data_IF_600310929644
#
_entry.id   IF_600310929644
#
_cell.length_a   1.000
_cell.length_b   1.000
_cell.length_c   1.000
_cell.angle_alpha   90.00
_cell.angle_beta   90.00
_cell.angle_gamma   90.00
#
_symmetry.space_group_name_H-M   'P 1'
#
loop_
_entity.id
_entity.type
_entity.pdbx_description
1 polymer ?
#
# COMPACT_ATOMS: atom_id res chain seq x y z
N UNK A 1 9.38 -14.10 -23.97
CA UNK A 1 10.19 -13.12 -22.87
C UNK A 1 8.71 -12.41 -22.16
N UNK A 2 8.83 -12.02 -21.41
CA UNK A 2 7.98 -11.28 -20.46
C UNK A 2 8.06 -10.16 -21.02
N UNK A 3 7.01 -8.71 -21.56
CA UNK A 3 6.84 -8.07 -22.08
C UNK A 3 7.41 -6.52 -21.06
N UNK A 4 8.87 -6.89 -20.41
CA UNK A 4 8.85 -5.46 -19.70
C UNK A 4 10.69 -5.09 -20.10
N UNK A 5 10.91 -3.84 -20.10
CA UNK A 5 12.22 -3.25 -20.27
C UNK A 5 12.40 -2.89 -18.57
N UNK A 6 14.00 -3.08 -18.31
CA UNK A 6 14.51 -2.42 -17.09
C UNK A 6 15.53 -1.15 -17.57
N UNK A 7 14.98 0.03 -17.03
CA UNK A 7 16.11 0.98 -17.69
C UNK A 7 17.05 1.81 -16.11
N UNK A 8 18.46 2.32 -16.87
CA UNK A 8 19.15 2.47 -15.26
C UNK A 8 19.66 4.21 -16.31
N UNK A 9 19.42 4.98 -15.35
CA UNK A 9 20.08 6.63 -15.72
C UNK A 9 20.50 6.64 -14.67
N UNK A 10 22.00 7.29 -14.91
CA UNK A 10 22.66 8.28 -14.83
C UNK A 10 22.30 9.56 -13.66
N UNK A 11 22.40 10.14 -12.68
CA UNK A 11 22.45 11.40 -12.95
C UNK A 11 23.16 12.40 -13.98
N UNK A 12 23.93 11.89 -14.49
CA UNK A 12 24.49 12.97 -15.63
C UNK A 12 23.60 12.58 -17.08
N UNK A 13 22.70 11.69 -17.03
CA UNK A 13 21.92 11.40 -18.50
C UNK A 13 22.25 10.19 -19.12
N UNK A 14 23.31 9.34 -18.83
CA UNK A 14 23.69 8.19 -19.63
C UNK A 14 22.15 6.98 -19.01
N UNK A 15 21.96 6.60 -20.07
CA UNK A 15 20.71 5.46 -19.86
C UNK A 15 21.55 4.18 -20.34
N UNK A 16 20.97 3.18 -19.67
CA UNK A 16 21.64 1.83 -19.72
C UNK A 16 20.24 0.43 -19.94
N UNK A 17 20.07 0.31 -20.77
CA UNK A 17 18.77 -1.16 -20.83
C UNK A 17 19.55 -2.18 -20.60
N UNK A 18 19.22 -2.34 -19.11
CA UNK A 18 19.83 -3.69 -18.22
C UNK A 18 18.83 -5.08 -18.59
N UNK A 19 17.67 -5.20 -19.03
CA UNK A 19 16.59 -6.37 -19.20
C UNK A 19 17.38 -7.71 -19.22
N UNK A 20 18.20 -7.64 -20.08
CA UNK A 20 18.99 -9.11 -20.56
C UNK A 20 19.97 -9.48 -19.86
N UNK A 21 19.77 -8.89 -18.74
CA UNK A 21 20.73 -8.88 -17.23
C UNK A 21 19.92 -9.67 -16.32
N UNK A 22 18.63 -9.25 -16.44
CA UNK A 22 17.85 -9.61 -15.17
C UNK A 22 17.37 -11.33 -14.92
N UNK A 23 17.66 -11.18 -14.05
CA UNK A 23 17.46 -12.94 -14.06
C UNK A 23 15.97 -13.55 -13.28
N UNK A 24 15.77 -12.66 -12.09
CA UNK A 24 14.54 -12.10 -11.62
C UNK A 24 14.26 -11.01 -11.55
N UNK A 25 12.92 -10.61 -11.72
CA UNK A 25 12.59 -8.90 -11.23
C UNK A 25 11.33 -9.22 -10.71
N UNK A 26 10.98 -8.40 -9.71
CA UNK A 26 10.11 -8.36 -8.91
C UNK A 26 9.58 -6.40 -8.47
N UNK A 27 8.32 -6.23 -8.59
CA UNK A 27 7.63 -4.95 -8.49
C UNK A 27 6.43 -5.02 -7.81
N UNK A 28 6.31 -4.64 -6.47
CA UNK A 28 5.33 -4.97 -5.05
C UNK A 28 4.90 -3.36 -4.88
N UNK A 29 3.84 -3.25 -4.32
CA UNK A 29 3.38 -2.37 -3.19
C UNK A 29 2.20 -2.64 -2.76
N UNK A 30 1.62 -2.30 -1.58
CA UNK A 30 0.40 -2.62 -0.89
C UNK A 30 0.18 -0.94 -0.21
N UNK A 31 -1.50 -1.29 -0.26
CA UNK A 31 -1.92 0.04 0.27
C UNK A 31 -1.55 0.75 1.60
N UNK A 32 -0.73 -0.26 2.23
CA UNK A 32 -0.47 -0.03 4.08
C UNK A 32 0.99 0.60 3.72
N UNK A 33 1.77 0.96 2.17
CA UNK A 33 3.12 1.17 1.92
C UNK A 33 2.61 2.79 0.98
N UNK A 34 3.20 3.82 1.01
CA UNK A 34 2.86 4.65 -0.12
C UNK A 34 3.99 4.53 -1.17
N UNK A 35 5.32 3.92 -1.05
CA UNK A 35 6.54 3.79 -1.83
C UNK A 35 6.10 2.23 -2.40
N UNK A 36 5.87 2.17 -3.75
CA UNK A 36 6.42 0.94 -4.31
C UNK A 36 7.66 0.32 -4.70
N UNK A 37 8.06 -1.08 -4.90
CA UNK A 37 9.65 -1.21 -4.84
C UNK A 37 9.63 -2.36 -5.80
N UNK A 38 10.85 -1.92 -6.39
CA UNK A 38 11.70 -2.93 -7.63
C UNK A 38 12.96 -3.67 -6.81
N UNK A 39 13.06 -5.03 -6.71
CA UNK A 39 14.00 -5.81 -6.48
C UNK A 39 14.70 -6.33 -8.18
N UNK A 40 15.85 -6.59 -8.41
CA UNK A 40 16.77 -7.05 -9.44
C UNK A 40 17.31 -8.22 -9.34
N UNK A 41 18.22 -9.00 -9.57
CA UNK A 41 18.62 -10.04 -9.40
C UNK A 41 19.49 -10.07 -11.04
N UNK A 42 20.86 -9.79 -10.78
CA UNK A 42 21.21 -9.08 -12.33
C UNK A 42 22.80 -10.37 -12.13
N UNK A 43 22.95 -10.39 -13.83
CA UNK A 43 23.74 -10.97 -13.94
C UNK A 43 25.37 -9.90 -13.79
N UNK A 44 26.43 -10.17 -13.07
CA UNK A 44 27.58 -9.19 -13.00
C UNK A 44 28.61 -10.47 -12.94
N UNK A 45 29.03 -11.33 -13.99
CA UNK A 45 30.01 -11.88 -13.68
C UNK A 45 31.10 -10.93 -13.09
N UNK A 46 32.05 -12.01 -12.27
CA UNK A 46 33.51 -11.18 -11.91
C UNK A 46 34.67 -11.23 -12.78
N UNK A 47 34.67 -12.61 -14.29
CA UNK A 47 35.25 -12.64 -15.22
C UNK A 47 35.67 -11.92 -16.03
N UNK A 48 35.03 -10.53 -16.20
CA UNK A 48 34.98 -9.70 -17.39
C UNK A 48 34.52 -9.56 -18.33
N UNK A 49 33.50 -11.63 -18.37
CA UNK A 49 33.09 -11.42 -19.84
C UNK A 49 32.29 -10.57 -20.04
N UNK A 50 31.32 -9.50 -19.34
CA UNK A 50 30.12 -8.99 -19.52
C UNK A 50 30.50 -7.36 -19.21
N UNK A 51 30.63 -6.12 -19.45
CA UNK A 51 30.83 -5.02 -19.08
C UNK A 51 30.26 -4.45 -17.82
N UNK A 52 30.68 -3.78 -17.09
CA UNK A 52 30.45 -3.08 -15.60
C UNK A 52 29.42 -2.52 -15.80
N UNK A 53 27.97 -3.14 -14.65
CA UNK A 53 26.72 -2.16 -14.99
C UNK A 53 27.05 -1.29 -13.96
N UNK A 54 26.40 0.33 -14.42
CA UNK A 54 26.32 1.29 -13.70
C UNK A 54 24.93 1.38 -12.69
N UNK A 55 25.25 0.75 -11.70
CA UNK A 55 24.14 0.18 -10.64
C UNK A 55 24.63 1.14 -9.19
N UNK A 56 25.08 2.20 -9.59
CA UNK A 56 25.07 3.03 -8.36
C UNK A 56 23.70 3.29 -7.35
N UNK A 57 24.08 3.21 -6.03
CA UNK A 57 22.87 4.34 -5.18
C UNK A 57 22.35 5.71 -5.91
N UNK A 58 21.09 5.66 -5.95
CA UNK A 58 21.16 6.89 -6.41
C UNK A 58 20.72 7.20 -7.96
N UNK A 59 21.00 6.19 -9.09
CA UNK A 59 20.54 6.01 -10.18
C UNK A 59 19.45 6.00 -10.25
N UNK A 60 18.76 6.75 -11.06
CA UNK A 60 17.51 6.16 -11.77
C UNK A 60 17.38 5.11 -12.34
N UNK A 61 15.93 4.00 -11.76
CA UNK A 61 15.72 2.84 -11.95
C UNK A 61 14.12 3.20 -12.85
N UNK A 62 14.09 3.04 -14.13
CA UNK A 62 12.47 2.66 -14.56
C UNK A 62 12.09 1.19 -15.06
N UNK A 63 10.99 1.11 -15.23
CA UNK A 63 10.13 -0.06 -14.89
C UNK A 63 9.32 0.13 -16.18
N UNK A 64 9.57 -0.53 -17.27
CA UNK A 64 7.85 -0.55 -18.41
C UNK A 64 7.82 -1.88 -18.54
N UNK A 65 6.37 -1.85 -18.68
CA UNK A 65 5.59 -3.07 -19.44
C UNK A 65 4.86 -2.94 -20.22
N UNK A 66 4.83 -4.04 -21.26
CA UNK A 66 3.85 -3.89 -22.40
C UNK A 66 4.19 -2.16 -22.88
N UNK A 67 5.08 -1.64 -23.07
CA UNK A 67 5.48 -0.36 -23.64
C UNK A 67 4.91 0.61 -22.59
N UNK A 68 4.31 0.76 -21.51
CA UNK A 68 4.02 1.72 -20.85
C UNK A 68 5.08 1.87 -19.32
N UNK A 69 5.31 3.10 -19.10
CA UNK A 69 6.15 2.70 -18.06
C UNK A 69 5.30 3.11 -16.63
N UNK A 70 5.71 2.28 -15.70
CA UNK A 70 4.83 1.60 -14.63
C UNK A 70 5.76 1.86 -13.29
N UNK A 71 6.64 2.19 -13.72
CA UNK A 71 7.58 2.45 -12.16
C UNK A 71 9.30 3.60 -12.35
N UNK A 72 9.34 4.42 -11.89
CA UNK A 72 9.89 5.62 -11.58
C UNK A 72 10.63 5.82 -10.42
N UNK A 73 11.79 5.53 -10.23
CA UNK A 73 12.24 5.41 -9.01
C UNK A 73 13.91 5.32 -8.61
N UNK A 74 14.60 4.94 -7.81
CA UNK A 74 15.90 4.99 -7.42
C UNK A 74 16.38 3.96 -7.06
N UNK A 75 17.70 3.77 -7.25
CA UNK A 75 18.36 2.55 -6.88
C UNK A 75 18.67 2.75 -4.82
N UNK A 76 18.14 2.49 -3.88
CA UNK A 76 18.47 2.38 -2.56
C UNK A 76 19.35 1.20 -2.23
N UNK A 77 19.47 0.52 -2.42
CA UNK A 77 20.15 -0.79 -2.25
C UNK A 77 20.66 -1.54 -3.00
N UNK A 78 21.99 -1.83 -3.09
CA UNK A 78 23.15 -2.64 -3.73
C UNK A 78 23.43 -4.13 -3.36
N UNK A 79 23.33 -4.80 -3.49
CA UNK A 79 24.31 -6.12 -2.75
C UNK A 79 25.19 -6.82 -3.99
N UNK A 80 26.71 -7.13 -3.52
CA UNK A 80 27.51 -7.46 -4.31
C UNK A 80 28.53 -8.53 -3.53
N UNK A 81 28.11 -9.85 -3.95
CA UNK A 81 29.01 -10.68 -3.14
C UNK A 81 29.91 -11.55 -3.57
N UNK A 82 31.40 -12.43 -3.09
CA UNK A 82 32.57 -12.53 -3.92
C UNK A 82 32.29 -13.85 -4.41
N UNK A 83 31.14 -14.85 -3.84
CA UNK A 83 30.88 -16.24 -4.13
C UNK A 83 30.06 -16.01 -5.10
N UNK A 84 29.28 -14.83 -5.46
CA UNK A 84 28.08 -14.76 -6.57
C UNK A 84 28.77 -13.88 -7.52
N UNK A 85 28.14 -14.57 -9.02
CA UNK A 85 27.65 -14.00 -10.06
C UNK A 85 26.68 -13.12 -10.30
N UNK A 86 26.23 -12.82 -9.48
CA UNK A 86 25.41 -11.72 -9.16
C UNK A 86 25.15 -10.30 -8.74
N UNK A 87 24.21 -9.10 -8.99
CA UNK A 87 24.61 -8.20 -8.25
C UNK A 87 23.07 -8.09 -8.14
N UNK A 88 22.43 -7.91 -6.70
CA UNK A 88 21.19 -7.79 -6.10
C UNK A 88 20.98 -6.13 -6.01
N UNK A 89 19.83 -5.76 -6.53
CA UNK A 89 19.37 -4.47 -6.68
C UNK A 89 18.20 -3.98 -5.98
N UNK A 90 17.51 -3.43 -4.46
CA UNK A 90 16.33 -2.40 -4.72
C UNK A 90 16.34 -0.72 -5.23
N UNK A 91 15.30 -1.08 -5.82
CA UNK A 91 15.03 0.51 -6.26
C UNK A 91 13.39 0.45 -5.41
N UNK A 92 13.23 1.85 -4.89
CA UNK A 92 12.01 2.62 -4.45
C UNK A 92 11.38 3.20 -5.38
N UNK A 93 10.52 4.22 -5.56
CA UNK A 93 9.91 5.05 -6.26
C UNK A 93 9.81 6.36 -5.16
N UNK A 94 9.25 7.57 -5.94
CA UNK A 94 9.13 8.38 -5.17
C UNK A 94 8.36 8.48 -3.91
N UNK A 95 7.28 7.85 -3.23
CA UNK A 95 7.12 7.59 -2.21
C UNK A 95 8.09 7.56 -1.12
N UNK A 96 9.34 7.39 -1.07
CA UNK A 96 10.07 6.95 -0.71
C UNK A 96 10.15 8.70 0.43
N UNK A 97 10.04 9.60 -0.94
CA UNK A 97 10.54 11.14 -0.11
C UNK A 97 9.09 11.59 0.91
N UNK A 98 7.92 11.11 0.68
CA UNK A 98 6.85 11.32 1.10
C UNK A 98 7.12 10.29 3.04
N UNK A 99 7.73 9.06 3.01
CA UNK A 99 7.88 8.42 4.47
C UNK A 99 9.20 8.99 4.70
N UNK A 100 10.44 9.13 3.92
CA UNK A 100 11.66 10.32 4.09
C UNK A 100 11.77 11.37 5.05
N UNK A 101 10.93 12.41 5.09
CA UNK A 101 10.34 13.52 5.18
C UNK A 101 9.55 13.68 6.44
N UNK A 102 10.11 14.52 7.07
CA UNK A 102 8.83 14.99 8.44
C UNK A 102 8.95 16.30 8.16
N UNK A 103 7.96 16.77 8.29
CA UNK A 103 7.62 18.65 8.29
C UNK A 103 7.20 19.42 9.57
N UNK A 104 6.29 20.67 9.51
CA UNK A 104 6.11 21.15 10.83
C UNK A 104 4.90 21.84 9.96
N UNK A 105 3.20 21.67 9.49
CA UNK A 105 2.49 21.83 9.22
C UNK A 105 1.31 22.29 10.00
N UNK A 106 0.34 23.06 9.89
CA UNK A 106 -1.51 23.65 10.44
C UNK A 106 -1.69 24.32 9.30
N UNK A 107 -2.41 23.40 8.96
CA UNK A 107 -3.92 23.52 8.31
C UNK A 107 -5.38 24.03 9.02
N UNK A 108 -5.52 24.94 8.80
CA UNK A 108 -7.31 25.27 9.01
C UNK A 108 -8.17 25.60 7.99
N UNK A 109 -9.06 24.73 7.85
CA UNK A 109 -10.07 25.25 6.88
C UNK A 109 -9.36 24.72 5.53
N UNK A 110 -8.58 23.88 5.25
CA UNK A 110 -7.93 23.85 4.11
C UNK A 110 -8.52 22.26 3.79
N UNK A 111 -8.77 22.32 2.26
CA UNK A 111 -9.14 21.10 1.32
C UNK A 111 -7.96 19.99 1.43
N UNK A 112 -8.21 18.99 1.89
CA UNK A 112 -7.13 17.62 1.70
C UNK A 112 -6.23 18.13 0.34
N UNK A 113 -6.49 17.71 -0.23
CA UNK A 113 -5.73 17.95 -1.84
C UNK A 113 -5.32 19.29 -2.15
N UNK A 114 -5.57 20.29 -1.60
CA UNK A 114 -4.51 21.57 -1.52
C UNK A 114 -3.53 21.86 -0.40
N UNK A 115 -3.31 20.86 0.77
CA UNK A 115 -2.84 20.35 1.59
C UNK A 115 -1.61 19.66 1.39
N UNK A 116 -2.08 18.98 0.61
CA UNK A 116 -1.43 17.63 0.15
C UNK A 116 -0.31 18.57 -1.56
N UNK A 117 -0.92 19.38 -1.85
CA UNK A 117 -0.19 20.02 -2.65
C UNK A 117 0.77 21.18 -2.22
N UNK A 118 0.23 21.49 -0.69
CA UNK A 118 1.60 22.58 -0.48
C UNK A 118 2.44 21.55 0.17
N UNK A 119 2.57 20.68 0.69
CA UNK A 119 3.41 20.01 1.30
C UNK A 119 4.38 19.01 0.15
N UNK A 120 3.67 18.91 -0.92
CA UNK A 120 4.61 18.28 -2.31
C UNK A 120 5.63 19.27 -2.54
N UNK A 121 5.06 20.31 -2.92
CA UNK A 121 5.75 21.66 -3.32
C UNK A 121 6.77 22.20 -2.38
N UNK A 122 7.02 21.85 -1.04
CA UNK A 122 7.98 22.61 0.07
C UNK A 122 9.05 21.51 -0.05
N UNK A 123 8.88 20.27 -0.73
CA UNK A 123 9.95 19.41 -0.80
C UNK A 123 10.05 19.05 -2.53
N UNK A 124 9.66 19.38 -3.42
CA UNK A 124 9.80 19.61 -4.56
C UNK A 124 9.22 17.71 -5.44
N UNK A 125 8.45 17.36 -4.41
CA UNK A 125 7.32 16.13 -5.37
C UNK A 125 6.79 16.18 -5.80
N UNK A 126 6.48 16.01 -6.91
CA UNK A 126 5.92 15.59 -8.38
C UNK A 126 4.68 15.78 -7.97
N UNK A 127 3.25 15.82 -8.22
CA UNK A 127 1.89 15.95 -7.64
C UNK A 127 0.80 15.48 -9.30
N UNK A 128 0.57 14.59 -9.28
CA UNK A 128 0.18 14.25 -10.70
C UNK A 128 -1.80 14.48 -10.23
N UNK A 129 -2.70 13.50 -10.20
CA UNK A 129 -4.05 13.57 -9.70
C UNK A 129 -4.25 13.68 -8.45
N UNK A 130 -5.60 14.36 -7.81
CA UNK A 130 -5.49 13.89 -6.15
C UNK A 130 -7.53 14.23 -6.20
N UNK A 131 -7.51 13.21 -5.85
CA UNK A 131 -9.04 13.38 -5.52
C UNK A 131 -9.42 14.21 -4.65
N UNK A 132 -10.65 15.02 -5.66
CA UNK A 132 -11.21 15.90 -4.87
C UNK A 132 -12.30 15.82 -4.00
N UNK A 133 -12.35 16.14 -2.25
CA UNK A 133 -12.79 15.41 -1.31
C UNK A 133 -14.15 15.88 -0.94
N UNK A 134 -14.05 17.46 -1.27
CA UNK A 134 -15.56 17.98 -1.16
C UNK A 134 -15.57 18.85 0.48
N UNK A 135 -14.57 18.46 1.13
CA UNK A 135 -14.40 19.07 2.47
C UNK A 135 -13.54 19.71 2.91
N UNK A 136 -13.33 20.22 3.78
CA UNK A 136 -12.69 21.30 4.48
C UNK A 136 -12.28 20.28 6.28
N UNK A 137 -10.40 20.44 6.22
CA UNK A 137 -9.79 20.18 7.31
C UNK A 137 -9.30 20.46 8.22
N UNK A 138 -9.17 20.30 9.67
CA UNK A 138 -7.97 21.86 10.49
C UNK A 138 -7.10 20.65 11.19
N UNK A 139 -5.92 20.57 11.17
CA UNK A 139 -4.91 19.76 11.91
C UNK A 139 -3.88 20.26 11.88
N UNK A 140 -2.94 20.30 13.13
CA UNK A 140 -1.81 20.40 13.00
C UNK A 140 -0.64 19.26 13.34
N UNK A 141 0.51 19.50 12.45
CA UNK A 141 1.47 18.15 12.18
C UNK A 141 2.52 18.58 13.06
N UNK A 142 3.43 18.62 14.11
CA UNK A 142 4.84 19.03 14.48
C UNK A 142 5.30 17.97 14.64
N UNK A 143 6.17 18.07 13.41
CA UNK A 143 7.82 16.68 13.04
C UNK A 143 6.66 15.70 12.98
N UNK A 144 6.37 15.47 11.77
CA UNK A 144 5.20 14.35 11.30
C UNK A 144 5.96 14.19 9.86
N UNK A 145 6.10 12.51 9.72
CA UNK A 145 6.17 11.96 8.63
C UNK A 145 5.48 12.49 7.24
N UNK A 146 5.59 13.12 6.12
CA UNK A 146 4.86 13.77 4.93
C UNK A 146 3.44 12.65 5.10
N UNK A 147 4.21 11.03 4.52
CA UNK A 147 3.09 10.00 4.42
C UNK A 147 1.98 10.13 5.18
N UNK A 148 2.17 10.19 6.59
CA UNK A 148 1.43 10.15 8.02
C UNK A 148 0.46 11.27 7.65
N UNK A 149 1.12 12.63 7.36
CA UNK A 149 0.04 13.87 6.97
C UNK A 149 -0.64 13.58 5.72
N UNK A 150 -0.52 12.90 4.38
CA UNK A 150 -1.20 12.45 3.18
C UNK A 150 -2.11 11.97 3.86
N UNK A 151 -1.96 10.47 4.78
CA UNK A 151 -3.14 9.63 5.02
C UNK A 151 -3.51 10.22 6.29
N UNK A 152 -3.43 10.94 6.94
CA UNK A 152 -4.49 11.54 8.13
C UNK A 152 -4.98 12.49 7.34
N UNK A 153 -5.08 13.33 6.44
CA UNK A 153 -5.80 14.62 5.93
C UNK A 153 -6.83 13.68 4.86
N UNK A 154 -6.75 12.14 4.25
CA UNK A 154 -7.61 11.87 3.32
C UNK A 154 -8.26 11.28 4.35
N UNK A 155 -7.90 10.59 5.86
CA UNK A 155 -8.45 9.78 6.63
C UNK A 155 -9.91 10.91 7.49
N UNK A 156 -9.58 12.08 7.90
CA UNK A 156 -9.95 13.00 8.20
C UNK A 156 -11.43 13.37 6.93
N UNK A 157 -11.21 13.19 5.69
CA UNK A 157 -11.82 13.50 4.66
C UNK A 157 -13.00 12.01 4.69
N UNK A 158 -12.25 10.92 4.35
CA UNK A 158 -13.22 9.91 5.10
C UNK A 158 -14.30 9.61 5.76
N UNK A 159 -13.74 10.46 7.18
CA UNK A 159 -14.94 10.23 8.42
C UNK A 159 -16.08 11.39 7.99
N UNK A 160 -15.84 12.47 7.47
CA UNK A 160 -17.19 13.31 7.00
C UNK A 160 -17.61 13.04 5.65
N UNK A 161 -16.97 12.20 4.60
CA UNK A 161 -17.47 11.80 3.33
C UNK A 161 -17.94 10.44 2.95
N UNK A 162 -17.42 9.60 3.86
CA UNK A 162 -18.08 7.98 3.99
C UNK A 162 -16.65 7.86 2.63
N UNK A 163 -16.20 8.59 1.65
CA UNK A 163 -15.44 7.60 0.96
C UNK A 163 -14.18 7.12 1.34
N UNK A 164 -13.12 6.49 0.60
CA UNK A 164 -11.96 6.01 0.93
C UNK A 164 -11.16 6.20 -0.15
N UNK A 165 -10.00 6.61 0.44
CA UNK A 165 -8.68 7.22 -0.63
C UNK A 165 -7.77 6.16 -0.09
N UNK A 166 -6.80 6.06 -1.57
CA UNK A 166 -5.55 5.87 -1.89
C UNK A 166 -4.42 6.72 -2.55
N UNK A 167 -3.54 7.03 -1.60
CA UNK A 167 -1.98 7.49 -2.05
C UNK A 167 -1.35 6.02 -2.48
N UNK A 168 -0.51 6.45 -3.79
CA UNK A 168 0.45 6.08 -4.63
C UNK A 168 1.17 7.28 -5.58
N UNK A 169 1.99 6.47 -6.41
CA UNK A 169 3.23 7.16 -6.96
C UNK A 169 2.58 5.95 -8.41
N UNK A 170 2.19 7.20 -9.71
CA UNK A 170 2.00 6.91 -10.77
C UNK A 170 3.40 6.36 -11.50
N UNK A 171 3.07 5.59 -12.95
CA UNK A 171 4.61 5.12 -13.38
C UNK A 171 5.21 6.69 -14.11
N UNK A 172 4.99 7.70 -14.00
CA UNK A 172 5.69 9.14 -14.22
C UNK A 172 6.59 9.59 -12.78
N UNK A 173 6.18 8.85 -11.60
CA UNK A 173 6.85 9.33 -10.54
C UNK A 173 5.63 10.53 -9.68
N UNK A 174 4.42 10.52 -10.04
CA UNK A 174 4.18 11.67 -9.03
C UNK A 174 3.17 10.83 -8.48
N UNK A 175 3.03 11.86 -7.61
CA UNK A 175 2.01 11.38 -5.83
C UNK A 175 0.32 11.49 -6.98
N UNK A 176 -0.15 10.35 -6.90
CA UNK A 176 -1.68 10.32 -7.34
C UNK A 176 -2.47 9.77 -6.03
N UNK A 177 -3.25 10.44 -5.55
CA UNK A 177 -4.71 9.85 -4.21
C UNK A 177 -5.86 9.55 -5.05
N UNK A 178 -6.02 8.73 -4.81
CA UNK A 178 -7.38 7.96 -5.69
C UNK A 178 -8.60 7.77 -4.66
N UNK A 179 -10.24 7.82 -4.83
CA UNK A 179 -11.03 7.16 -4.74
C UNK A 179 -11.15 5.79 -4.79
N UNK A 180 -11.33 5.25 -3.79
CA UNK A 180 -12.13 3.53 -3.83
C UNK A 180 -12.46 3.46 -5.33
N UNK A 181 -11.96 2.95 -6.22
CA UNK A 181 -12.70 1.84 -7.43
C UNK A 181 -13.76 1.26 -7.59
N UNK A 182 -14.57 1.58 -7.54
CA UNK A 182 -16.08 0.54 -7.58
C UNK A 182 -16.46 -0.22 -8.55
N UNK A 183 -15.76 -0.41 -9.61
CA UNK A 183 -15.79 -1.05 -10.80
C UNK A 183 -14.10 -2.28 -10.85
N UNK A 184 -14.25 -3.22 -11.05
CA UNK A 184 -13.57 -4.13 -11.09
C UNK A 184 -12.51 -3.73 -12.46
N UNK A 185 -10.75 -3.82 -12.61
CA UNK A 185 -9.84 -3.47 -13.30
C UNK A 185 -9.99 -4.93 -14.07
N UNK A 186 -10.22 -6.18 -13.75
CA UNK A 186 -9.62 -7.38 -14.09
C UNK A 186 -10.59 -8.31 -13.58
N UNK A 187 -11.22 -9.36 -14.22
CA UNK A 187 -11.57 -10.61 -14.00
C UNK A 187 -10.17 -12.09 -13.69
N UNK A 188 -10.52 -11.98 -12.53
CA UNK A 188 -9.68 -13.56 -11.61
C UNK A 188 -10.59 -14.58 -11.86
N UNK A 189 -10.50 -15.66 -12.86
CA UNK A 189 -11.05 -16.97 -12.71
C UNK A 189 -10.53 -18.13 -13.44
N UNK A 190 -10.96 -19.48 -12.69
CA UNK A 190 -10.67 -20.32 -12.74
C UNK A 190 -10.78 -20.87 -14.37
N UNK A 191 -9.05 -21.47 -15.14
CA UNK A 191 -9.12 -21.48 -16.58
C UNK A 191 -8.58 -20.25 -17.39
N UNK A 192 -8.68 -19.22 -17.14
CA UNK A 192 -8.41 -17.77 -17.47
C UNK A 192 -7.38 -17.69 -16.81
N UNK A 193 -7.23 -17.28 -15.74
CA UNK A 193 -5.79 -16.37 -15.49
C UNK A 193 -5.28 -16.89 -13.85
N UNK A 194 -6.01 -17.71 -13.20
CA UNK A 194 -5.91 -17.80 -11.78
C UNK A 194 -5.25 -18.76 -11.45
N UNK A 195 -4.22 -19.11 -11.03
CA UNK A 195 -3.06 -20.44 -10.96
C UNK A 195 -3.56 -20.72 -9.33
N UNK A 196 -3.36 -19.96 -8.54
CA UNK A 196 -4.22 -20.48 -7.37
C UNK A 196 -4.87 -19.55 -6.62
N UNK A 197 -5.87 -19.88 -5.58
CA UNK A 197 -6.49 -19.12 -4.84
C UNK A 197 -6.44 -20.01 -3.29
N UNK A 198 -5.73 -19.08 -1.72
CA UNK A 198 -5.64 -19.45 -1.17
C UNK A 198 -6.42 -18.54 -0.15
N UNK A 199 -7.35 -19.16 0.50
CA UNK A 199 -8.21 -18.10 1.56
C UNK A 199 -7.43 -18.95 3.14
N UNK A 200 -7.33 -17.95 4.03
CA UNK A 200 -6.95 -18.39 5.61
C UNK A 200 -7.76 -17.47 6.45
N UNK A 201 -7.97 -18.45 7.44
CA UNK A 201 -9.56 -17.98 8.41
C UNK A 201 -8.13 -17.78 9.49
N UNK A 202 -8.28 -17.08 10.69
CA UNK A 202 -7.37 -16.83 11.71
C UNK A 202 -8.38 -15.61 12.63
N UNK A 203 -8.09 -16.57 13.97
CA UNK A 203 -8.83 -16.09 15.20
C UNK A 203 -7.62 -16.26 16.54
N UNK A 204 -6.12 -16.39 15.77
CA UNK A 204 -5.31 -16.28 16.75
C UNK A 204 -5.39 -14.71 17.69
N UNK A 205 -5.91 -13.91 16.84
CA UNK A 205 -6.21 -12.62 17.47
C UNK A 205 -7.15 -11.90 17.53
N UNK A 206 -8.25 -13.00 17.60
CA UNK A 206 -9.59 -12.45 18.00
C UNK A 206 -10.08 -11.70 19.51
N UNK A 207 -10.92 -10.99 19.26
CA UNK A 207 -11.26 -10.10 20.10
C UNK A 207 -12.75 -9.72 19.97
N UNK A 208 -13.89 -10.55 20.22
CA UNK A 208 -15.17 -10.10 20.62
C UNK A 208 -15.96 -9.76 21.66
N UNK A 209 -15.06 -9.03 22.70
CA UNK A 209 -15.77 -8.30 24.20
C UNK A 209 -15.32 -7.26 23.69
N UNK A 210 -15.53 -6.14 23.82
CA UNK A 210 -15.07 -4.48 24.11
C UNK A 210 -15.73 -3.85 25.50
N UNK A 211 -15.28 -4.12 26.50
CA UNK A 211 -15.40 -3.14 28.08
C UNK A 211 -14.79 -1.84 28.17
N UNK A 212 -16.10 -0.74 28.05
CA UNK A 212 -15.96 0.45 28.35
C UNK A 212 -16.12 1.03 29.48
N UNK A 213 -14.91 1.33 30.40
CA UNK A 213 -14.73 2.16 31.21
C UNK A 213 -14.42 3.12 31.30
N UNK A 214 -15.29 4.48 32.88
CA UNK A 214 -14.42 5.68 32.96
C UNK A 214 -12.79 5.74 33.08
N UNK A 215 -12.63 7.06 32.69
CA UNK A 215 -10.97 7.11 33.63
C UNK A 215 -10.82 6.83 35.04
N UNK A 216 -11.95 6.87 36.06
CA UNK A 216 -12.03 6.50 37.38
C UNK A 216 -12.03 4.87 37.55
N UNK A 217 -12.11 4.19 36.57
CA UNK A 217 -12.06 2.78 36.51
C UNK A 217 -13.53 1.63 36.93
N UNK A 218 -14.39 2.88 36.57
CA UNK A 218 -16.07 2.31 36.36
C UNK A 218 -16.27 2.02 35.49
N UNK A 219 -17.13 0.73 35.23
CA UNK A 219 -17.49 -0.09 34.14
C UNK A 219 -18.58 0.83 33.26
N UNK A 220 -19.00 1.06 32.50
CA UNK A 220 -19.82 2.08 31.93
C UNK A 220 -21.07 0.63 31.06
N UNK A 221 -20.77 -0.24 29.94
CA UNK A 221 -20.79 -0.82 29.26
C UNK A 221 -19.77 -2.07 28.69
N UNK A 222 -20.54 -3.10 28.09
CA UNK A 222 -19.65 -4.05 27.25
C UNK A 222 -20.17 -4.32 26.01
N UNK A 223 -19.60 -3.77 24.91
CA UNK A 223 -19.81 -4.35 23.73
C UNK A 223 -19.36 -5.42 23.59
N UNK A 224 -20.17 -6.45 22.53
CA UNK A 224 -19.61 -7.84 22.14
C UNK A 224 -20.33 -8.30 21.65
N UNK A 225 -19.49 -9.16 20.10
CA UNK A 225 -20.23 -10.67 19.52
C UNK A 225 -20.67 -11.55 20.25
N UNK A 226 -21.97 -11.59 20.50
CA UNK A 226 -22.14 -13.17 21.48
C UNK A 226 -22.21 -14.24 20.29
N UNK A 227 -22.22 -14.16 19.51
CA UNK A 227 -22.38 -15.66 18.19
C UNK A 227 -20.65 -16.03 18.27
N UNK A 228 -20.13 -15.19 18.02
CA UNK A 228 -18.53 -15.37 18.17
C UNK A 228 -17.80 -15.59 19.51
N UNK A 229 -18.49 -15.28 20.62
CA UNK A 229 -17.94 -15.25 21.95
C UNK A 229 -18.61 -16.81 22.33
N UNK A 230 -19.77 -17.37 21.69
CA UNK A 230 -20.15 -18.73 22.06
C UNK A 230 -19.36 -20.17 21.33
N UNK A 231 -19.17 -19.65 19.98
CA UNK A 231 -17.91 -20.34 19.61
C UNK A 231 -16.63 -20.55 19.85
N UNK A 232 -16.08 -19.49 20.20
CA UNK A 232 -14.42 -19.23 20.38
C UNK A 232 -14.27 -19.41 21.80
N UNK A 233 -15.12 -18.63 22.73
CA UNK A 233 -15.05 -18.21 23.94
C UNK A 233 -14.73 -16.87 23.96
N UNK A 234 -14.65 -16.16 25.15
CA UNK A 234 -14.96 -14.56 25.52
C UNK A 234 -13.18 -13.99 25.16
N UNK A 235 -12.80 -13.12 24.05
CA UNK A 235 -11.72 -12.82 24.36
C UNK A 235 -11.92 -11.15 23.98
N UNK A 236 -11.77 -10.27 25.87
CA UNK A 236 -11.91 -8.86 25.85
C UNK A 236 -10.56 -8.00 25.57
N UNK A 237 -11.18 -6.86 25.03
CA UNK A 237 -10.38 -5.47 24.87
C UNK A 237 -11.03 -4.42 25.72
N UNK A 238 -10.51 -3.70 26.43
CA UNK A 238 -10.79 -2.55 26.57
C UNK A 238 -10.66 -0.88 26.67
N UNK A 239 -11.54 -0.66 26.58
CA UNK A 239 -11.33 1.12 26.21
C UNK A 239 -12.43 1.81 27.60
N UNK A 240 -11.17 3.09 27.19
CA UNK A 240 -11.39 4.23 28.28
C UNK A 240 -12.28 5.79 27.63
N UNK A 241 -13.68 5.48 27.95
CA UNK A 241 -14.07 6.74 27.59
C UNK A 241 -14.26 8.17 28.82
N UNK A 242 -13.88 9.09 28.29
CA UNK A 242 -13.59 10.72 29.05
C UNK A 242 -15.46 11.15 29.39
N UNK A 243 -15.38 11.79 30.03
CA UNK A 243 -16.68 11.85 30.55
C UNK A 243 -17.72 13.17 29.77
N UNK A 244 -18.66 12.52 29.34
CA UNK A 244 -19.44 13.37 28.38
C UNK A 244 -19.48 12.42 26.67
N UNK A 245 -18.41 11.69 26.77
CA UNK A 245 -17.79 11.00 25.22
C UNK A 245 -18.89 9.68 25.05
N UNK A 246 -19.19 9.19 24.12
CA UNK A 246 -19.52 8.03 24.10
C UNK A 246 -18.29 7.30 22.78
N UNK A 247 -18.02 5.87 23.86
CA UNK A 247 -16.75 5.02 23.07
C UNK A 247 -17.76 4.32 22.16
N UNK A 248 -18.58 3.66 22.21
CA UNK A 248 -19.62 3.00 21.63
C UNK A 248 -19.12 2.30 20.48
N UNK A 249 -19.34 3.36 19.31
CA UNK A 249 -18.74 3.57 17.80
C UNK A 249 -17.41 3.13 17.86
N UNK A 250 -16.90 3.47 19.03
CA UNK A 250 -14.99 3.28 18.80
C UNK A 250 -15.17 1.52 18.96
N UNK A 251 -16.20 0.96 19.91
CA UNK A 251 -16.17 -0.17 20.65
C UNK A 251 -16.27 -1.29 19.81
N UNK A 252 -17.60 -0.55 19.05
CA UNK A 252 -17.87 -2.04 17.64
C UNK A 252 -16.89 -1.65 16.38
N UNK A 253 -16.47 -0.31 16.18
CA UNK A 253 -15.31 -0.52 15.41
C UNK A 253 -14.30 -1.71 15.18
N UNK A 254 -13.80 -1.74 16.62
CA UNK A 254 -12.98 -2.33 17.69
C UNK A 254 -13.48 -3.91 17.36
N UNK A 255 -14.62 -4.17 17.29
CA UNK A 255 -15.36 -5.83 17.01
C UNK A 255 -15.14 -6.17 15.57
N UNK A 256 -15.47 -5.03 14.73
CA UNK A 256 -14.82 -5.42 13.29
C UNK A 256 -13.73 -5.46 13.11
N UNK A 257 -12.66 -4.59 13.62
CA UNK A 257 -11.70 -5.01 12.98
C UNK A 257 -10.38 -6.01 13.50
N UNK A 258 -10.67 -6.59 14.69
CA UNK A 258 -10.48 -7.67 15.65
C UNK A 258 -11.08 -9.20 15.55
N UNK A 259 -12.25 -8.80 14.68
CA UNK A 259 -13.34 -10.35 14.88
C UNK A 259 -12.31 -11.36 14.10
N UNK A 260 -12.78 -12.40 13.42
CA UNK A 260 -12.33 -12.86 11.71
C UNK A 260 -12.07 -12.97 11.07
N UNK A 261 -10.18 -12.64 11.58
CA UNK A 261 -9.46 -12.26 10.17
C UNK A 261 -9.60 -13.47 8.63
N UNK A 262 -9.95 -12.65 7.84
CA UNK A 262 -10.09 -13.71 6.72
C UNK A 262 -8.96 -12.88 5.59
N UNK A 263 -7.83 -13.52 4.89
CA UNK A 263 -6.91 -13.54 4.23
C UNK A 263 -7.28 -14.42 2.70
N UNK A 264 -7.50 -13.30 1.53
CA UNK A 264 -7.21 -13.98 0.45
C UNK A 264 -5.96 -14.09 -0.71
N UNK A 265 -5.04 -14.50 -0.84
CA UNK A 265 -4.00 -15.05 -1.25
C UNK A 265 -4.45 -15.72 -2.78
N UNK A 266 -3.95 -14.65 -4.08
CA UNK A 266 -4.12 -15.92 -5.41
C UNK A 266 -2.91 -14.93 -6.20
N UNK A 267 -2.80 -16.56 -6.49
CA UNK A 267 -1.42 -16.21 -7.64
C UNK A 267 -2.09 -16.64 -9.20
N UNK A 268 -1.84 -15.45 -9.77
CA UNK A 268 -2.47 -15.52 -10.85
C UNK A 268 -1.48 -15.10 -12.24
N UNK A 269 -1.69 -14.91 -13.49
CA UNK A 269 -1.28 -15.13 -14.78
C UNK A 269 -0.71 -13.22 -14.63
N UNK A 270 0.04 -12.45 -15.19
CA UNK A 270 0.57 -11.11 -14.32
C UNK A 270 0.10 -10.65 -15.42
N UNK A 271 -0.24 -9.45 -14.94
CA UNK A 271 -0.96 -8.36 -15.70
C UNK A 271 -0.78 -6.75 -14.89
N UNK A 272 -0.38 -5.85 -15.52
CA UNK A 272 0.21 -4.43 -14.95
C UNK A 272 -0.80 -3.57 -14.65
N UNK A 273 -2.41 -4.22 -14.71
CA UNK A 273 -3.65 -3.28 -14.25
C UNK A 273 -3.59 -4.12 -12.59
N UNK A 274 -3.09 -5.14 -12.25
CA UNK A 274 -3.48 -5.81 -10.75
C UNK A 274 -2.13 -5.27 -9.69
N UNK A 275 -2.40 -3.99 -9.32
CA UNK A 275 -1.91 -2.89 -8.62
C UNK A 275 -2.53 -2.82 -7.64
N UNK A 276 -1.52 -2.59 -5.76
CA UNK A 276 -2.68 -2.29 -4.60
C UNK A 276 -3.41 -1.12 -5.07
N UNK A 277 -4.59 -1.13 -4.41
CA UNK A 277 -5.82 -0.17 -4.64
C UNK A 277 -6.07 -0.36 -5.57
N UNK A 278 -6.21 -0.93 -6.41
CA UNK A 278 -7.02 -1.37 -8.29
C UNK A 278 -8.23 -2.47 -7.12
N UNK A 279 -9.55 -2.89 -8.23
CA UNK A 279 -10.04 -3.85 -7.69
C UNK A 279 -10.11 -5.12 -8.83
N UNK A 280 -10.37 -5.87 -8.28
CA UNK A 280 -10.76 -7.71 -9.40
C UNK A 280 -12.13 -8.20 -9.15
N UNK A 281 -12.27 -8.59 -10.30
CA UNK A 281 -13.44 -9.62 -10.33
C UNK A 281 -13.41 -11.13 -9.87
N UNK A 282 -13.21 -11.42 -8.83
CA UNK A 282 -12.51 -13.27 -8.03
C UNK A 282 -13.75 -13.71 -8.46
N UNK A 283 -13.53 -14.64 -9.32
CA UNK A 283 -14.86 -15.63 -9.52
C UNK A 283 -14.18 -17.17 -9.30
N UNK A 284 -14.44 -17.65 -8.21
CA UNK A 284 -14.12 -19.37 -7.37
C UNK A 284 -14.75 -19.91 -6.97
N UNK A 285 -15.59 -20.66 -7.23
CA UNK A 285 -17.11 -21.74 -6.34
C UNK A 285 -15.89 -22.75 -5.88
N UNK A 286 -14.99 -22.85 -6.14
CA UNK A 286 -14.09 -23.86 -5.30
C UNK A 286 -13.44 -23.79 -3.41
N UNK A 287 -13.43 -21.98 -3.49
CA UNK A 287 -13.19 -22.12 -2.11
C UNK A 287 -14.40 -20.73 -1.75
N UNK A 288 -15.51 -20.93 -2.37
CA UNK A 288 -16.30 -20.05 -2.36
C UNK A 288 -16.13 -18.80 -2.16
N UNK A 289 -15.07 -17.74 -2.74
CA UNK A 289 -14.63 -16.75 -3.08
C UNK A 289 -15.47 -16.14 -4.44
N UNK A 290 -16.39 -15.28 -4.54
CA UNK A 290 -16.50 -14.61 -5.62
C UNK A 290 -17.07 -13.64 -5.37
N UNK A 291 -16.71 -12.54 -6.17
CA UNK A 291 -17.31 -11.08 -6.13
C UNK A 291 -16.10 -9.59 -6.27
N UNK A 292 -16.53 -8.56 -5.85
CA UNK A 292 -15.84 -7.65 -5.93
C UNK A 292 -14.40 -7.47 -5.24
N UNK A 293 -13.47 -7.51 -5.28
CA UNK A 293 -12.62 -7.55 -4.06
C UNK A 293 -11.74 -6.01 -4.33
N UNK A 294 -10.35 -5.55 -3.62
CA UNK A 294 -9.18 -5.36 -3.75
C UNK A 294 -8.68 -5.53 -3.40
N UNK A 295 -7.57 -4.73 -4.22
CA UNK A 295 -6.13 -5.35 -3.82
C UNK A 295 -5.02 -4.42 -2.53
N UNK A 296 -4.89 -5.41 -1.85
CA UNK A 296 -4.05 -4.80 -0.41
C UNK A 296 -2.65 -4.98 -0.78
N UNK A 297 -2.01 -5.89 -1.63
CA UNK A 297 -0.50 -5.87 -1.24
C UNK A 297 -0.84 -6.53 -3.29
N UNK A 298 0.54 -5.99 -3.64
CA UNK A 298 0.55 -7.25 -4.79
C UNK A 298 2.10 -7.02 -5.09
N UNK A 299 2.41 -8.49 -5.70
CA UNK A 299 3.78 -8.47 -6.14
C UNK A 299 3.86 -9.39 -7.53
N UNK A 300 4.22 -8.92 -8.33
CA UNK A 300 4.45 -8.69 -9.91
C UNK A 300 6.04 -9.76 -10.13
N UNK A 301 6.17 -10.48 -10.72
CA UNK A 301 7.80 -11.33 -10.82
C UNK A 301 7.86 -12.36 -12.03
N UNK A 302 8.75 -11.72 -12.78
CA UNK A 302 9.64 -11.64 -14.12
C UNK A 302 10.53 -12.93 -13.93
N UNK A 303 10.24 -14.44 -14.04
CA UNK A 303 11.50 -14.75 -13.93
C UNK A 303 11.00 -16.23 -14.75
N UNK A 304 12.27 -16.75 -15.19
CA UNK A 304 12.51 -18.04 -16.65
C UNK A 304 11.21 -17.56 -17.50
N UNK A 305 11.15 -16.13 -18.06
CA UNK A 305 10.33 -15.73 -19.10
C UNK A 305 8.80 -15.93 -18.71
N UNK A 306 8.43 -16.05 -17.72
CA UNK A 306 7.35 -15.90 -16.83
C UNK A 306 7.06 -14.91 -16.44
N UNK A 307 5.65 -14.49 -16.40
CA UNK A 307 5.17 -13.46 -15.99
C UNK A 307 4.22 -13.61 -14.88
N UNK A 308 3.82 -13.54 -13.62
CA UNK A 308 2.84 -13.88 -12.48
C UNK A 308 2.88 -12.43 -11.74
N UNK A 309 1.56 -12.77 -11.26
CA UNK A 309 1.22 -11.98 -9.81
C UNK A 309 0.96 -12.80 -8.71
N UNK A 310 1.11 -11.93 -7.70
CA UNK A 310 0.71 -12.85 -6.39
C UNK A 310 -0.06 -11.70 -5.67
N UNK A 311 -1.57 -12.08 -4.92
CA UNK A 311 -2.10 -10.87 -4.70
C UNK A 311 -2.98 -10.71 -3.73
N UNK A 312 -2.94 -10.02 -2.77
CA UNK A 312 -3.71 -10.32 -1.55
C UNK A 312 -4.73 -9.41 -1.52
N UNK A 313 -6.20 -10.24 -1.12
CA UNK A 313 -6.97 -9.62 -1.40
C UNK A 313 -8.11 -9.27 -0.51
N UNK A 314 -8.63 -8.49 -0.21
CA UNK A 314 -9.99 -7.81 0.57
C UNK A 314 -11.62 -7.34 0.01
N UNK A 315 -12.38 -7.66 1.05
CA UNK A 315 -13.85 -7.43 0.55
C UNK A 315 -14.10 -5.87 1.15
N UNK A 316 -13.57 -5.53 2.08
CA UNK A 316 -14.02 -4.49 2.99
C UNK A 316 -13.43 -3.17 2.34
N UNK A 317 -12.20 -3.23 3.20
CA UNK A 317 -11.33 -1.71 3.34
C UNK A 317 -10.13 -1.34 2.60
N UNK A 318 -9.51 -0.16 1.51
CA UNK A 318 -8.62 0.19 0.73
C UNK A 318 -8.12 1.03 1.32
N UNK A 319 -8.02 1.66 2.60
CA UNK A 319 -7.71 2.94 3.02
C UNK A 319 -6.79 2.47 4.49
N UNK A 320 -5.56 3.09 4.06
CA UNK A 320 -4.33 3.06 5.04
C UNK A 320 -4.73 4.00 5.98
N UNK A 321 -6.02 4.14 7.46
CA UNK A 321 -6.80 4.99 7.98
C UNK A 321 -5.77 5.36 8.75
N UNK A 322 -4.84 6.55 9.17
CA UNK A 322 -3.99 7.23 10.26
C UNK A 322 -4.59 8.51 11.22
N UNK A 323 -4.73 8.05 11.98
CA UNK A 323 -4.41 9.41 13.39
C UNK A 323 -3.19 10.20 13.68
N UNK A 324 -2.82 10.81 12.72
CA UNK A 324 -1.68 11.74 12.59
C UNK A 324 -1.85 13.01 13.17
N UNK A 325 -0.72 13.93 13.82
CA UNK A 325 -1.48 15.07 14.22
C UNK A 325 -1.66 15.20 15.13
N UNK A 326 -2.14 16.83 15.60
CA UNK A 326 -3.06 17.26 16.74
C UNK A 326 -4.14 18.27 16.46
N UNK A 327 -5.30 18.18 16.87
CA UNK A 327 -6.27 19.46 17.09
C UNK A 327 -6.00 20.78 17.22
N UNK A 328 -5.96 21.68 16.66
CA UNK A 328 -6.55 22.87 16.39
C UNK A 328 -6.78 23.66 17.60
N UNK A 329 -6.53 23.80 18.40
CA UNK A 329 -6.35 24.31 20.27
C UNK A 329 -7.89 24.67 20.65
N UNK A 330 -8.70 23.87 20.95
CA UNK A 330 -9.54 23.81 21.69
C UNK A 330 -8.65 24.24 23.32
#
# INVERSE_FOLDING_TARGET
MGDYQLTILSPQGDAWDVTERVSTLSWSGSVKRVSRQIEAVMATPNDGSLPELPCDLGNELRLSVQGAQRFLGHIVTREKATDSSTTELTGLDRGRFLSGNEGWYTFSGTAPEAAVRALCADFGIPVGSLAETGVQVARKYPGVALSKMVDSLYTMAAEQNGKRYLSRFNGAGELEVVEKPEAAALEIAPRKNLQTLRVTEDISGLQNAVAIYTDTGRLVRTVSDGESAALYGQFQHILTQRDGEDAGAEAQAWLEDNGLQQTMTVECLGDPALISGNAVLLRDNTAQAAGLCWIDADTHTWKNGQYFCRLTLNFRNLMNETAAGREIGR
#
